data_IF_930429765654
#
_entry.id   IF_930429765654
#
_cell.length_a   1.000
_cell.length_b   1.000
_cell.length_c   1.000
_cell.angle_alpha   90.00
_cell.angle_beta   90.00
_cell.angle_gamma   90.00
#
_symmetry.space_group_name_H-M   'P 1'
#
loop_
_entity.id
_entity.type
_entity.pdbx_description
1 polymer ?
#
# COMPACT_ATOMS: atom_id res chain seq x y z
N UNK A 1 8.84 25.61 -21.04
CA UNK A 1 8.11 24.99 -20.18
C UNK A 1 9.51 24.33 -18.92
N UNK A 2 9.35 24.73 -17.65
CA UNK A 2 10.34 24.10 -16.95
C UNK A 2 11.17 22.75 -17.10
N UNK A 3 12.07 22.35 -17.64
CA UNK A 3 12.40 21.09 -17.43
C UNK A 3 12.45 20.69 -15.91
N UNK A 4 11.95 19.46 -15.94
CA UNK A 4 11.76 18.40 -15.20
C UNK A 4 13.30 18.59 -13.60
N UNK A 5 12.79 18.33 -12.47
CA UNK A 5 14.16 18.37 -11.78
C UNK A 5 14.05 16.93 -11.71
N UNK A 6 15.53 16.24 -11.99
CA UNK A 6 16.08 15.07 -11.74
C UNK A 6 16.45 14.70 -10.11
N UNK A 7 16.36 14.03 -10.19
CA UNK A 7 16.79 13.12 -8.37
C UNK A 7 17.73 11.97 -8.75
N UNK A 8 18.28 11.81 -8.00
CA UNK A 8 18.72 9.68 -7.49
C UNK A 8 18.16 9.50 -6.67
N UNK A 9 17.72 8.09 -7.05
CA UNK A 9 17.51 7.19 -5.69
C UNK A 9 18.18 7.86 -4.38
N UNK A 10 19.31 7.97 -3.85
CA UNK A 10 20.49 8.39 -3.11
C UNK A 10 19.92 9.86 -2.29
N UNK A 11 19.48 10.80 -3.14
CA UNK A 11 18.84 11.60 -2.83
C UNK A 11 17.57 11.77 -2.23
N UNK A 12 16.69 10.71 -2.80
CA UNK A 12 15.20 10.75 -2.22
C UNK A 12 15.39 9.86 -1.42
N UNK A 13 16.43 8.75 -0.62
CA UNK A 13 16.98 7.87 0.70
C UNK A 13 16.95 9.20 1.56
N UNK A 14 17.37 10.33 1.47
CA UNK A 14 17.54 11.33 2.20
C UNK A 14 16.13 11.32 3.11
N UNK A 15 14.68 11.27 2.35
CA UNK A 15 13.23 12.16 2.37
C UNK A 15 12.42 10.92 3.00
N UNK A 16 13.09 10.07 4.52
CA UNK A 16 12.68 9.47 4.97
C UNK A 16 11.63 9.43 6.26
N UNK A 17 10.96 10.40 7.02
CA UNK A 17 10.37 10.73 7.99
C UNK A 17 9.07 11.03 7.49
N UNK A 18 8.57 11.35 8.68
CA UNK A 18 6.95 11.82 8.72
C UNK A 18 6.83 13.11 8.33
N UNK A 19 7.90 14.11 8.97
CA UNK A 19 8.09 15.41 8.41
C UNK A 19 8.61 16.03 7.23
N UNK A 20 8.95 15.07 6.10
CA UNK A 20 9.70 14.80 5.10
C UNK A 20 9.85 13.94 4.53
N UNK A 21 8.41 13.15 3.44
CA UNK A 21 8.37 11.86 3.17
C UNK A 21 8.50 12.03 1.52
N UNK A 22 9.76 11.07 0.95
CA UNK A 22 8.83 11.12 -0.45
C UNK A 22 9.37 9.62 -1.08
N UNK A 23 8.96 9.40 -2.06
CA UNK A 23 8.01 8.19 -2.75
C UNK A 23 8.92 8.14 -4.15
N UNK A 24 9.04 6.87 -4.56
CA UNK A 24 8.92 6.74 -6.08
C UNK A 24 8.05 5.57 -6.29
N UNK A 25 7.06 6.32 -7.71
CA UNK A 25 6.72 5.64 -8.15
C UNK A 25 6.45 5.71 -9.66
N UNK A 26 6.63 5.17 -10.91
CA UNK A 26 6.69 4.67 -12.20
C UNK A 26 8.14 5.92 -12.49
N UNK A 27 8.66 5.68 -12.02
CA UNK A 27 9.75 6.69 -12.43
C UNK A 27 9.36 8.25 -11.60
N UNK A 28 8.45 8.38 -11.06
CA UNK A 28 8.28 9.99 -10.85
C UNK A 28 8.35 10.04 -8.81
N UNK A 29 9.19 10.80 -9.04
CA UNK A 29 9.56 11.15 -7.55
C UNK A 29 8.61 12.54 -7.24
N UNK A 30 7.69 11.66 -5.53
CA UNK A 30 6.65 12.32 -5.19
C UNK A 30 7.23 13.34 -3.77
N UNK A 31 6.39 14.21 -3.51
CA UNK A 31 6.66 14.57 -1.98
C UNK A 31 5.18 14.35 -1.40
N UNK A 32 5.11 13.73 -0.34
CA UNK A 32 3.90 13.04 -0.42
C UNK A 32 3.58 12.89 1.50
N UNK A 33 4.67 14.09 1.75
CA UNK A 33 4.58 14.37 3.14
C UNK A 33 3.37 14.55 3.51
N UNK A 34 2.60 15.87 3.04
CA UNK A 34 1.31 16.49 2.97
C UNK A 34 0.50 15.07 2.79
N UNK A 35 0.44 14.07 2.13
CA UNK A 35 -0.93 13.19 2.35
C UNK A 35 -0.43 12.17 3.00
N UNK A 36 0.51 11.95 4.23
CA UNK A 36 0.69 10.95 4.95
C UNK A 36 -0.64 10.64 5.93
N UNK A 37 -1.06 12.07 6.67
CA UNK A 37 -2.26 11.81 7.04
C UNK A 37 -4.07 11.62 6.36
N UNK A 38 -3.75 12.10 5.03
CA UNK A 38 -5.03 11.72 4.31
C UNK A 38 -4.89 10.69 3.30
N UNK A 39 -4.00 9.36 3.47
CA UNK A 39 -3.57 8.59 3.02
C UNK A 39 -4.92 7.08 3.76
N UNK A 40 -5.71 6.50 2.89
CA UNK A 40 -6.85 5.64 3.29
C UNK A 40 -6.08 4.44 3.95
N UNK A 41 -4.87 4.33 3.13
CA UNK A 41 -4.11 2.97 4.11
C UNK A 41 -3.46 3.58 5.18
N UNK A 42 -3.45 4.43 5.89
CA UNK A 42 -2.62 4.80 6.94
C UNK A 42 -1.43 5.55 6.79
N UNK A 43 -0.72 6.41 7.26
CA UNK A 43 0.96 7.04 7.00
C UNK A 43 2.03 5.60 7.46
N UNK A 44 1.64 4.69 8.06
CA UNK A 44 2.79 3.46 8.16
C UNK A 44 2.74 2.92 6.87
N UNK A 45 2.09 2.83 5.86
CA UNK A 45 2.63 1.89 4.66
C UNK A 45 2.96 2.86 3.48
N UNK A 46 2.84 3.90 4.10
CA UNK A 46 3.88 4.60 2.78
C UNK A 46 5.24 5.18 3.59
N UNK A 47 5.29 5.50 4.71
CA UNK A 47 6.80 5.56 5.92
C UNK A 47 7.44 4.14 5.55
N UNK A 48 6.78 2.74 5.47
CA UNK A 48 7.79 1.80 4.90
C UNK A 48 8.52 1.97 3.50
N UNK A 49 7.81 2.46 2.71
CA UNK A 49 8.48 2.80 1.47
C UNK A 49 9.19 4.11 1.39
N UNK A 50 8.72 5.32 2.16
CA UNK A 50 9.76 5.99 2.24
C UNK A 50 11.27 6.57 1.88
N UNK A 51 11.08 6.80 0.96
CA UNK A 51 13.12 7.19 0.49
C UNK A 51 13.58 5.84 -0.30
N UNK A 52 12.37 5.49 -1.23
CA UNK A 52 12.88 4.06 -2.11
C UNK A 52 11.32 4.20 -3.22
N UNK A 53 11.80 2.90 -4.02
CA UNK A 53 11.54 3.04 -5.18
C UNK A 53 10.00 1.54 -4.70
N UNK A 54 9.07 2.57 -4.92
CA UNK A 54 7.44 1.99 -4.74
C UNK A 54 6.65 1.30 -5.39
N UNK A 55 7.00 1.87 -6.78
CA UNK A 55 5.89 1.09 -8.13
C UNK A 55 5.46 -0.14 -7.55
N UNK A 56 5.88 -1.10 -7.33
CA UNK A 56 5.45 -2.33 -6.81
C UNK A 56 4.83 -2.59 -5.81
N UNK A 57 4.99 -1.95 -5.13
CA UNK A 57 4.21 -1.75 -4.12
C UNK A 57 2.42 -0.98 -4.00
N UNK A 58 2.57 0.17 -4.85
CA UNK A 58 1.87 0.38 -5.69
C UNK A 58 0.96 -0.10 -6.41
N UNK A 59 1.37 -0.44 -7.57
CA UNK A 59 0.52 -1.37 -8.27
C UNK A 59 -0.17 -2.82 -7.62
N UNK A 60 0.43 -3.55 -6.53
CA UNK A 60 0.06 -4.65 -5.93
C UNK A 60 -1.08 -4.10 -5.13
N UNK A 61 -1.45 -2.82 -4.77
CA UNK A 61 -3.01 -2.84 -3.76
C UNK A 61 -3.82 -2.90 -4.64
N UNK A 62 -3.68 -2.16 -6.15
CA UNK A 62 -4.55 -2.04 -7.58
C UNK A 62 -5.24 -0.58 -7.12
N UNK A 63 -4.40 0.35 -6.85
CA UNK A 63 -5.29 1.74 -6.61
C UNK A 63 -5.60 2.17 -8.00
N UNK A 64 -7.11 3.05 -7.62
CA UNK A 64 -8.10 3.53 -8.55
C UNK A 64 -7.45 4.52 -9.19
N UNK A 65 -7.75 4.72 -10.40
CA UNK A 65 -7.48 5.41 -11.68
C UNK A 65 -7.14 7.11 -10.76
N UNK A 66 -8.75 7.61 -9.93
CA UNK A 66 -8.64 8.81 -9.39
C UNK A 66 -6.85 9.04 -8.29
N UNK A 67 -6.92 7.47 -7.95
CA UNK A 67 -5.25 7.74 -6.78
C UNK A 67 -4.03 7.56 -7.64
N UNK A 68 -4.21 7.19 -8.62
CA UNK A 68 -2.82 6.99 -9.60
C UNK A 68 -2.74 8.71 -10.42
N UNK A 69 -3.94 9.17 -10.92
CA UNK A 69 -4.08 10.71 -11.37
C UNK A 69 -3.39 11.74 -9.79
N UNK A 70 -3.74 11.34 -8.38
CA UNK A 70 -2.99 11.87 -7.51
C UNK A 70 -1.39 12.15 -7.22
N UNK A 71 -1.07 10.89 -7.86
CA UNK A 71 0.74 10.71 -8.27
C UNK A 71 1.45 12.03 -8.91
N UNK A 72 0.64 12.54 -9.63
CA UNK A 72 1.12 13.39 -10.52
C UNK A 72 0.77 15.26 -9.65
N UNK A 73 0.21 15.09 -8.66
CA UNK A 73 -0.24 16.21 -8.41
C UNK A 73 1.07 16.56 -7.45
N UNK A 74 1.54 15.48 -6.53
CA UNK A 74 2.51 14.99 -5.58
C UNK A 74 4.25 15.55 -6.01
N UNK A 75 3.79 15.28 -7.68
CA UNK A 75 5.49 14.82 -8.51
C UNK A 75 6.20 16.16 -8.25
N UNK A 76 7.44 16.19 -7.47
CA UNK A 76 8.50 17.20 -7.46
C UNK A 76 9.93 16.99 -8.52
N UNK A 77 9.67 15.66 -9.14
CA UNK A 77 10.64 15.89 -10.23
C UNK A 77 10.32 14.05 -10.77
N UNK A 78 11.75 13.94 -11.58
CA UNK A 78 11.72 12.63 -12.00
C UNK A 78 12.84 11.66 -11.59
N UNK A 79 12.86 10.53 -11.57
CA UNK A 79 14.23 9.65 -11.31
C UNK A 79 15.06 9.67 -12.06
N UNK A 80 16.69 9.54 -11.71
CA UNK A 80 17.76 9.53 -12.92
C UNK A 80 17.36 8.22 -13.67
N UNK A 81 17.27 8.28 -15.31
CA UNK A 81 17.32 7.22 -15.48
C UNK A 81 16.16 6.48 -15.90
N UNK A 82 14.56 6.88 -15.10
CA UNK A 82 14.09 6.73 -15.34
C UNK A 82 12.80 6.51 -16.79
N UNK A 83 12.16 5.92 -17.45
CA UNK A 83 11.26 6.36 -18.44
C UNK A 83 10.01 6.81 -17.86
N UNK A 84 9.58 7.91 -18.05
CA UNK A 84 8.48 8.19 -17.49
C UNK A 84 7.42 8.27 -17.91
N UNK A 85 6.59 7.27 -18.42
CA UNK A 85 5.53 7.49 -18.95
C UNK A 85 4.48 8.68 -19.21
N UNK A 86 4.37 9.47 -20.04
CA UNK A 86 3.26 10.71 -20.12
C UNK A 86 1.74 9.71 -19.81
N UNK A 87 1.36 10.45 -18.58
CA UNK A 87 -0.12 9.95 -18.24
C UNK A 87 -0.80 10.88 -18.96
N UNK A 88 -1.74 10.04 -20.24
CA UNK A 88 -3.02 11.17 -20.70
C UNK A 88 -3.90 11.35 -20.32
N UNK A 89 -3.49 12.83 -19.60
CA UNK A 89 -4.84 13.03 -18.48
C UNK A 89 -6.03 13.80 -19.81
N UNK A 90 -6.20 13.48 -21.16
CA UNK A 90 -6.94 13.58 -21.81
C UNK A 90 -8.09 12.45 -21.60
N UNK A 91 -8.39 11.65 -21.32
CA UNK A 91 -9.88 10.99 -20.62
C UNK A 91 -10.75 11.65 -19.42
N UNK A 92 -11.92 12.16 -19.72
CA UNK A 92 -13.22 12.81 -19.26
C UNK A 92 -12.95 13.67 -17.92
N UNK A 93 -13.32 14.72 -18.49
CA UNK A 93 -13.09 15.86 -17.87
C UNK A 93 -15.34 15.41 -18.03
N UNK A 94 -15.72 14.61 -17.54
CA UNK A 94 -17.18 14.94 -17.11
C UNK A 94 -17.45 15.37 -16.18
N UNK A 95 -17.77 16.61 -16.49
CA UNK A 95 -18.69 17.75 -14.81
C UNK A 95 -19.80 16.89 -14.54
N UNK A 96 -19.44 16.72 -13.36
CA UNK A 96 -21.04 16.14 -12.59
C UNK A 96 -20.84 16.46 -10.83
N UNK A 97 -21.00 18.11 -11.36
CA UNK A 97 -21.88 18.90 -9.44
C UNK A 97 -22.84 17.89 -9.40
N UNK A 98 -22.76 17.49 -7.62
CA UNK A 98 -23.47 17.03 -6.91
C UNK A 98 -23.54 15.52 -6.76
N UNK A 99 -23.00 15.21 -5.89
CA UNK A 99 -23.72 14.51 -4.83
C UNK A 99 -22.26 13.57 -3.67
N UNK A 100 -22.76 14.74 -2.39
CA UNK A 100 -22.12 14.70 -1.17
C UNK A 100 -23.25 13.57 -0.53
N UNK A 101 -23.37 12.29 -0.60
CA UNK A 101 -23.95 11.65 0.28
C UNK A 101 -23.58 10.02 -0.40
N UNK A 102 -23.17 9.46 0.56
CA UNK A 102 -22.17 7.54 0.28
C UNK A 102 -21.27 7.61 0.14
N UNK A 103 -20.29 7.61 1.18
CA UNK A 103 -19.55 7.18 2.04
C UNK A 103 -20.00 5.70 2.65
N UNK A 104 -20.76 4.95 2.51
CA UNK A 104 -20.84 3.85 2.77
C UNK A 104 -20.59 2.34 2.07
N UNK A 105 -20.12 1.47 2.42
CA UNK A 105 -19.47 -0.08 1.18
C UNK A 105 -18.79 -0.29 0.66
N UNK A 106 -17.53 0.05 0.48
CA UNK A 106 -16.62 -0.72 0.24
C UNK A 106 -17.13 -2.51 0.21
N UNK A 107 -17.82 -2.78 -0.59
CA UNK A 107 -18.37 -4.45 -1.16
C UNK A 107 -16.96 -4.66 -1.93
N UNK A 108 -16.52 -5.33 -1.22
CA UNK A 108 -15.34 -6.68 -1.88
C UNK A 108 -16.12 -7.22 -2.62
N UNK A 109 -15.74 -7.07 -4.11
CA UNK A 109 -16.09 -8.18 -4.58
C UNK A 109 -15.18 -9.06 -5.23
N UNK A 110 -15.17 -10.07 -4.11
CA UNK A 110 -14.70 -11.60 -4.22
C UNK A 110 -13.99 -11.75 -6.24
N UNK A 111 -12.73 -11.88 -6.03
CA UNK A 111 -12.03 -12.29 -7.51
C UNK A 111 -10.41 -12.62 -7.27
N UNK A 112 -9.82 -12.80 -6.20
CA UNK A 112 -8.56 -13.38 -6.31
C UNK A 112 -8.58 -14.47 -5.26
N UNK A 113 -8.44 -15.65 -5.98
CA UNK A 113 -7.90 -16.67 -4.47
C UNK A 113 -6.96 -16.42 -3.89
N UNK A 114 -7.23 -15.62 -2.50
CA UNK A 114 -6.35 -15.36 -1.27
C UNK A 114 -6.62 -16.72 -1.13
N UNK A 115 -5.69 -17.79 -0.72
CA UNK A 115 -5.88 -18.98 0.39
C UNK A 115 -5.93 -18.64 1.65
N UNK A 116 -6.52 -18.03 2.01
CA UNK A 116 -6.74 -18.06 3.54
C UNK A 116 -6.16 -19.14 4.24
N UNK A 117 -5.06 -18.82 4.40
CA UNK A 117 -4.73 -20.44 5.23
C UNK A 117 -5.51 -19.93 6.69
N UNK A 118 -5.89 -21.03 6.64
CA UNK A 118 -6.92 -20.64 7.74
C UNK A 118 -6.61 -21.14 9.14
N UNK A 119 -6.73 -20.53 9.83
CA UNK A 119 -6.16 -20.16 11.28
C UNK A 119 -6.50 -21.71 11.93
N UNK A 120 -7.40 -22.17 11.40
CA UNK A 120 -7.37 -23.65 12.04
C UNK A 120 -6.51 -24.53 11.72
N UNK A 121 -5.89 -24.81 10.71
CA UNK A 121 -4.54 -25.64 10.29
C UNK A 121 -3.54 -25.45 11.21
N UNK A 122 -3.37 -24.35 12.26
CA UNK A 122 -2.34 -23.74 13.08
C UNK A 122 -3.09 -24.45 14.76
N UNK A 123 -4.45 -24.08 14.84
CA UNK A 123 -4.65 -24.34 15.95
C UNK A 123 -5.24 -25.50 16.07
N UNK A 124 -6.35 -25.95 15.36
CA UNK A 124 -6.64 -28.00 14.98
C UNK A 124 -5.28 -28.53 15.82
N UNK A 125 -4.25 -28.69 15.31
CA UNK A 125 -3.22 -29.80 16.05
C UNK A 125 -2.66 -29.20 17.14
N UNK A 126 -2.89 -28.32 17.61
CA UNK A 126 -1.89 -27.88 19.07
C UNK A 126 -3.59 -27.92 20.16
N UNK A 127 -4.22 -27.73 20.10
CA UNK A 127 -5.93 -28.36 21.05
C UNK A 127 -5.50 -29.73 20.94
N UNK A 128 -5.66 -30.39 20.18
CA UNK A 128 -5.56 -32.09 19.82
C UNK A 128 -4.71 -32.27 20.94
N UNK A 129 -3.39 -31.66 20.78
CA UNK A 129 -1.97 -32.44 21.43
C UNK A 129 -2.41 -32.31 23.03
N UNK A 130 -2.75 -30.89 23.18
CA UNK A 130 -3.06 -30.29 24.03
C UNK A 130 -3.97 -31.43 24.98
N UNK A 131 -5.17 -31.70 24.29
CA UNK A 131 -6.52 -32.73 25.17
C UNK A 131 -5.78 -33.99 25.21
N UNK A 132 -5.04 -34.33 24.50
CA UNK A 132 -4.06 -35.63 24.29
C UNK A 132 -3.15 -35.88 25.61
N UNK A 133 -2.15 -34.79 26.41
CA UNK A 133 -1.62 -34.88 26.88
C UNK A 133 -2.25 -34.70 28.05
N UNK A 134 -3.20 -34.26 28.14
CA UNK A 134 -4.09 -34.21 29.50
C UNK A 134 -4.62 -35.29 29.69
N UNK A 135 -5.48 -35.82 28.42
CA UNK A 135 -5.83 -37.49 28.95
C UNK A 135 -4.96 -38.25 29.41
N UNK A 136 -3.12 -38.07 28.80
CA UNK A 136 -2.69 -39.32 29.60
C UNK A 136 -2.38 -38.69 30.96
N UNK A 137 -1.94 -37.79 30.81
CA UNK A 137 -1.78 -36.88 32.51
C UNK A 137 -2.72 -37.51 33.85
N UNK A 138 -4.03 -38.00 33.06
CA UNK A 138 -5.10 -38.32 33.87
C UNK A 138 -5.44 -39.97 34.39
N UNK A 139 -4.61 -40.56 32.87
CA UNK A 139 -4.97 -42.12 33.01
C UNK A 139 -3.97 -42.73 33.03
N UNK A 140 -2.53 -42.36 33.05
CA UNK A 140 -1.42 -42.95 33.78
C UNK A 140 -1.10 -42.69 35.24
N UNK A 141 -1.20 -43.79 35.84
CA UNK A 141 -1.37 -44.00 37.38
C UNK A 141 0.63 -44.14 37.68
N UNK A 142 1.07 -42.58 38.16
CA UNK A 142 2.17 -43.19 38.57
C UNK A 142 2.25 -44.24 39.25
N UNK A 143 3.14 -44.94 39.01
CA UNK A 143 3.99 -46.08 39.99
C UNK A 143 5.17 -45.52 40.33
#
# INVERSE_FOLDING_TARGET
>A
MAEPRVFTLSQVAQHRSNRDCWVVINGRVLDVTKFLQEHPGGEEVILEVAGKEATKQFDAIGHSKAAQNMVVKYQVGVLQGAKVEEVDMNDDVVDTESNTKEMSAFVIKDGANYKSISFYEFFVPLLVATLYFGYRCLTVPHY
#
